data_IF_303695540668
#
_entry.id   IF_303695540668
#
_cell.length_a   1.000
_cell.length_b   1.000
_cell.length_c   1.000
_cell.angle_alpha   90.00
_cell.angle_beta   90.00
_cell.angle_gamma   90.00
#
_symmetry.space_group_name_H-M   'P 1'
#
loop_
_entity.id
_entity.type
_entity.pdbx_description
1 polymer ?
#
# COMPACT_ATOMS: atom_id res chain seq x y z
N UNK A 1 -6.97 -17.35 3.74
CA UNK A 1 -8.28 -18.10 3.86
C UNK A 1 -8.50 -19.75 4.18
N UNK A 2 -8.66 -19.71 5.37
CA UNK A 2 -8.33 -21.23 6.29
C UNK A 2 -9.62 -22.14 5.97
N UNK A 3 -9.53 -22.93 4.44
CA UNK A 3 -10.92 -24.03 4.86
C UNK A 3 -10.41 -25.20 5.79
N UNK A 4 -10.48 -25.21 6.94
CA UNK A 4 -11.16 -26.10 7.62
C UNK A 4 -11.71 -27.33 6.81
N UNK A 5 -10.40 -28.72 6.39
CA UNK A 5 -10.68 -29.79 6.55
C UNK A 5 -11.08 -30.48 7.83
N UNK A 6 -12.10 -30.10 8.58
CA UNK A 6 -13.00 -30.85 9.61
C UNK A 6 -14.49 -30.96 8.79
N UNK A 7 -15.10 -32.60 8.22
CA UNK A 7 -16.11 -32.90 8.38
C UNK A 7 -15.57 -34.17 7.43
N UNK A 8 -15.72 -35.54 8.57
CA UNK A 8 -16.72 -36.16 8.27
C UNK A 8 -17.10 -37.08 7.45
N UNK A 9 -16.25 -38.15 7.69
CA UNK A 9 -16.83 -39.38 6.75
C UNK A 9 -17.08 -40.40 7.54
N UNK A 10 -17.05 -40.49 8.88
CA UNK A 10 -17.19 -41.32 9.76
C UNK A 10 -18.51 -41.94 8.98
N UNK A 11 -18.27 -43.14 8.15
CA UNK A 11 -19.22 -44.09 7.81
C UNK A 11 -19.13 -45.11 8.74
N UNK A 12 -20.07 -45.20 10.06
CA UNK A 12 -20.03 -46.34 11.07
C UNK A 12 -20.70 -47.26 10.52
N UNK A 13 -20.08 -48.51 9.47
CA UNK A 13 -20.89 -49.74 9.47
C UNK A 13 -21.73 -50.51 10.63
N UNK A 14 -23.31 -49.83 11.12
CA UNK A 14 -23.52 -50.31 11.77
C UNK A 14 -24.55 -52.05 11.18
N UNK A 15 -23.81 -52.82 12.11
CA UNK A 15 -24.67 -54.01 12.07
C UNK A 15 -24.84 -54.26 13.10
N UNK A 16 -26.35 -54.05 13.10
CA UNK A 16 -27.57 -54.88 13.98
C UNK A 16 -27.85 -56.20 13.82
N UNK A 17 -27.10 -57.34 13.77
CA UNK A 17 -27.71 -58.32 13.92
C UNK A 17 -28.28 -58.68 15.19
N UNK A 18 -29.95 -58.53 14.88
CA UNK A 18 -31.07 -59.62 15.60
C UNK A 18 -31.20 -60.73 15.30
N UNK A 19 -30.77 -61.58 15.88
CA UNK A 19 -31.43 -62.81 15.75
C UNK A 19 -32.59 -63.55 16.07
N UNK A 20 -33.38 -63.71 15.30
CA UNK A 20 -34.31 -64.78 15.92
C UNK A 20 -35.08 -66.06 14.82
N UNK A 21 -34.70 -66.87 15.00
CA UNK A 21 -34.56 -68.64 14.37
C UNK A 21 -35.55 -69.00 13.74
N UNK A 22 -35.05 -69.66 13.11
CA UNK A 22 -35.41 -71.25 12.53
C UNK A 22 -34.72 -71.84 11.65
N UNK A 23 -34.51 -73.42 12.73
CA UNK A 23 -33.38 -73.93 11.90
C UNK A 23 -33.67 -75.04 10.71
N UNK A 24 -33.47 -73.98 9.59
CA UNK A 24 -33.33 -75.29 8.32
C UNK A 24 -32.76 -74.34 7.42
N UNK A 25 -31.70 -74.37 7.11
CA UNK A 25 -30.85 -74.24 5.74
C UNK A 25 -29.63 -73.13 5.96
N UNK A 26 -28.49 -73.58 6.78
CA UNK A 26 -27.45 -73.11 6.73
C UNK A 26 -26.38 -73.00 6.06
N UNK A 27 -26.45 -73.83 4.88
CA UNK A 27 -25.86 -73.91 3.55
C UNK A 27 -26.00 -72.84 2.57
N UNK A 28 -27.26 -72.19 2.54
CA UNK A 28 -27.65 -71.17 1.50
C UNK A 28 -27.48 -69.87 2.38
N UNK A 29 -27.68 -69.78 3.67
CA UNK A 29 -27.23 -68.38 4.06
C UNK A 29 -25.88 -68.11 4.03
N UNK A 30 -25.05 -69.12 4.22
CA UNK A 30 -23.64 -69.03 3.96
C UNK A 30 -23.04 -68.38 2.97
N UNK A 31 -23.87 -68.77 1.81
CA UNK A 31 -23.64 -69.09 0.33
C UNK A 31 -24.30 -67.41 -0.18
N UNK A 32 -24.98 -66.81 0.61
CA UNK A 32 -26.01 -65.71 0.46
C UNK A 32 -24.88 -64.52 1.08
N UNK A 33 -24.41 -64.82 2.24
CA UNK A 33 -23.14 -64.18 2.93
C UNK A 33 -22.02 -63.84 1.92
N UNK A 34 -21.71 -64.66 1.80
CA UNK A 34 -20.30 -65.36 0.88
C UNK A 34 -20.39 -63.73 -0.25
N UNK A 35 -21.73 -64.59 -0.61
CA UNK A 35 -21.76 -63.35 -2.50
C UNK A 35 -22.18 -61.61 -1.64
N UNK A 36 -22.61 -61.53 -1.03
CA UNK A 36 -22.81 -60.18 -0.57
C UNK A 36 -21.70 -59.47 0.73
N UNK A 37 -20.59 -60.11 0.90
CA UNK A 37 -19.01 -59.80 1.42
C UNK A 37 -18.50 -59.43 0.03
N UNK A 38 -18.40 -60.63 -1.23
CA UNK A 38 -17.88 -60.51 -2.16
C UNK A 38 -18.23 -59.30 -3.36
N UNK A 39 -19.49 -58.75 -3.34
CA UNK A 39 -20.52 -57.58 -3.80
C UNK A 39 -19.45 -56.57 -3.15
N UNK A 40 -19.72 -56.25 -1.60
CA UNK A 40 -19.24 -54.99 -0.90
C UNK A 40 -18.40 -54.85 -1.22
N UNK A 41 -17.09 -55.74 -1.03
CA UNK A 41 -15.73 -55.62 -1.74
C UNK A 41 -14.77 -55.02 -2.87
N UNK A 42 -16.24 -55.83 -4.33
CA UNK A 42 -16.02 -55.15 -5.80
C UNK A 42 -16.60 -53.82 -5.46
N UNK A 43 -17.91 -53.31 -4.72
CA UNK A 43 -17.85 -52.16 -4.86
C UNK A 43 -17.14 -50.53 -3.82
N UNK A 44 -16.25 -51.44 -2.96
CA UNK A 44 -15.28 -51.02 -2.44
C UNK A 44 -14.35 -50.73 -3.28
N UNK A 45 -13.68 -51.66 -4.03
CA UNK A 45 -12.52 -51.31 -4.82
C UNK A 45 -12.97 -50.53 -6.11
N UNK A 46 -14.05 -50.29 -6.32
CA UNK A 46 -14.34 -49.55 -7.35
C UNK A 46 -14.49 -47.80 -6.83
N UNK A 47 -15.18 -47.56 -5.40
CA UNK A 47 -15.02 -46.63 -5.02
C UNK A 47 -13.40 -46.23 -4.58
N UNK A 48 -12.62 -47.31 -4.44
CA UNK A 48 -11.07 -46.64 -4.19
C UNK A 48 -10.62 -46.13 -5.68
N UNK A 49 -10.81 -46.80 -7.33
CA UNK A 49 -10.42 -46.65 -8.05
C UNK A 49 -11.24 -45.03 -8.72
N UNK A 50 -12.26 -44.77 -8.06
CA UNK A 50 -12.69 -43.42 -8.43
C UNK A 50 -12.06 -42.33 -7.45
N UNK A 51 -11.65 -42.56 -6.09
CA UNK A 51 -11.06 -41.54 -5.32
C UNK A 51 -10.12 -41.40 -5.53
N UNK A 52 -9.34 -42.05 -6.54
CA UNK A 52 -7.64 -42.03 -6.95
C UNK A 52 -7.64 -41.16 -8.37
N UNK A 53 -8.74 -41.28 -9.02
CA UNK A 53 -8.78 -40.51 -10.06
C UNK A 53 -9.18 -39.18 -10.01
N UNK A 54 -10.25 -38.87 -8.87
CA UNK A 54 -10.46 -37.73 -8.25
C UNK A 54 -9.31 -36.98 -7.56
N UNK A 55 -8.37 -37.69 -6.91
CA UNK A 55 -7.22 -37.03 -6.76
C UNK A 55 -6.38 -36.67 -7.35
N UNK A 56 -6.21 -37.39 -8.80
CA UNK A 56 -5.05 -37.01 -9.73
C UNK A 56 -5.73 -36.07 -10.46
N UNK A 57 -7.44 -35.86 -10.85
CA UNK A 57 -8.01 -35.09 -11.16
C UNK A 57 -7.41 -33.78 -10.41
N UNK A 58 -7.73 -33.65 -8.89
CA UNK A 58 -7.38 -32.31 -8.26
C UNK A 58 -6.32 -31.98 -8.19
N UNK A 59 -4.97 -32.77 -8.14
CA UNK A 59 -3.98 -32.62 -8.19
C UNK A 59 -3.45 -31.87 -9.55
N UNK A 60 -4.12 -32.20 -11.27
CA UNK A 60 -3.88 -32.07 -12.50
C UNK A 60 -4.47 -30.79 -12.58
N UNK A 61 -5.74 -30.41 -12.11
CA UNK A 61 -6.48 -28.83 -11.53
C UNK A 61 -5.18 -27.77 -10.61
N UNK A 62 -4.48 -28.45 -9.83
CA UNK A 62 -4.22 -27.46 -9.06
C UNK A 62 -2.66 -27.48 -10.02
N UNK A 63 -2.43 -28.09 -10.54
CA UNK A 63 -0.69 -28.17 -11.79
C UNK A 63 -1.01 -27.01 -12.85
N UNK A 64 -2.70 -27.03 -13.36
CA UNK A 64 -2.88 -26.38 -14.19
C UNK A 64 -3.32 -25.21 -13.55
N UNK A 65 -3.88 -24.86 -12.42
CA UNK A 65 -3.81 -23.49 -12.21
C UNK A 65 -2.57 -22.43 -11.88
N UNK A 66 -1.37 -23.55 -11.37
CA UNK A 66 0.09 -23.08 -10.88
C UNK A 66 0.46 -22.48 -12.61
N UNK A 67 0.35 -23.47 -13.49
CA UNK A 67 0.88 -22.93 -14.91
C UNK A 67 -0.12 -22.19 -15.29
N UNK A 68 -1.49 -21.94 -15.11
CA UNK A 68 -1.86 -20.62 -15.28
C UNK A 68 -1.93 -19.30 -14.80
N UNK A 69 -1.54 -19.36 -13.50
CA UNK A 69 -0.79 -18.50 -12.99
C UNK A 69 0.31 -18.02 -13.63
N UNK A 70 1.37 -19.04 -13.75
CA UNK A 70 2.36 -18.87 -13.85
C UNK A 70 2.84 -18.15 -15.80
N UNK A 71 1.64 -18.26 -16.61
CA UNK A 71 1.60 -18.21 -17.90
C UNK A 71 0.17 -16.74 -17.81
N UNK A 72 -0.28 -16.29 -16.38
CA UNK A 72 -0.43 -14.96 -16.66
C UNK A 72 -0.02 -14.38 -16.29
N UNK A 73 1.22 -14.99 -15.48
CA UNK A 73 2.27 -13.94 -14.79
C UNK A 73 3.68 -13.99 -15.36
N UNK A 74 3.23 -14.14 -16.64
CA UNK A 74 4.46 -14.04 -17.89
C UNK A 74 4.00 -13.26 -18.40
N UNK A 75 2.75 -12.11 -17.87
CA UNK A 75 3.39 -10.93 -18.28
C UNK A 75 4.00 -10.16 -17.31
N UNK A 76 4.90 -9.71 -17.68
CA UNK A 76 6.64 -9.34 -17.06
C UNK A 76 5.95 -8.04 -16.37
N UNK A 77 5.19 -8.31 -15.08
CA UNK A 77 4.69 -6.51 -14.48
C UNK A 77 5.99 -5.95 -14.02
N UNK A 78 6.12 -5.44 -14.48
CA UNK A 78 7.54 -4.11 -14.10
C UNK A 78 6.84 -3.39 -12.77
N UNK A 79 7.59 -3.59 -11.44
CA UNK A 79 6.98 -3.12 -10.56
C UNK A 79 6.28 -1.97 -10.72
N UNK A 80 5.45 -1.25 -9.79
CA UNK A 80 4.63 0.37 -9.94
C UNK A 80 5.65 1.11 -10.04
N UNK A 81 4.99 1.75 -10.69
CA UNK A 81 6.04 3.47 -11.06
C UNK A 81 5.83 4.45 -9.79
N UNK A 82 6.98 4.99 -9.48
CA UNK A 82 7.05 6.08 -8.61
C UNK A 82 5.93 6.95 -8.62
N UNK A 83 5.17 7.65 -7.99
CA UNK A 83 4.33 9.10 -8.36
C UNK A 83 5.15 10.36 -8.75
N UNK A 84 4.32 11.14 -9.51
CA UNK A 84 5.28 12.08 -9.86
C UNK A 84 5.88 12.93 -8.82
N UNK A 85 6.88 13.83 -8.50
CA UNK A 85 7.41 14.58 -8.05
C UNK A 85 7.90 15.77 -8.80
N UNK A 86 7.00 16.77 -8.40
CA UNK A 86 7.13 18.38 -9.18
C UNK A 86 7.72 19.34 -8.04
N UNK A 87 8.94 19.87 -8.60
CA UNK A 87 9.61 20.87 -7.92
C UNK A 87 9.75 22.38 -8.53
N UNK A 88 9.30 23.28 -7.82
CA UNK A 88 9.13 24.47 -8.61
C UNK A 88 9.54 25.88 -7.77
N UNK A 89 10.41 26.99 -8.55
CA UNK A 89 10.57 27.79 -7.94
C UNK A 89 11.68 27.82 -7.23
N UNK A 90 11.84 28.39 -6.01
CA UNK A 90 13.36 28.89 -5.33
C UNK A 90 14.10 27.22 -5.13
N UNK A 91 13.58 26.08 -5.15
CA UNK A 91 14.13 24.79 -4.93
C UNK A 91 14.99 24.28 -6.25
N UNK A 92 14.32 25.33 -7.52
CA UNK A 92 15.07 24.38 -8.54
C UNK A 92 15.92 25.76 -9.17
N UNK A 93 17.46 25.77 -9.18
CA UNK A 93 18.69 26.80 -9.84
C UNK A 93 18.42 26.24 -11.25
N UNK A 94 18.09 25.38 -11.53
CA UNK A 94 17.85 25.06 -13.41
C UNK A 94 17.42 23.87 -13.81
N UNK A 95 17.20 23.84 -15.03
CA UNK A 95 16.34 22.67 -15.20
C UNK A 95 16.72 21.72 -14.81
N UNK A 96 17.82 21.15 -14.24
CA UNK A 96 18.28 20.02 -13.54
C UNK A 96 18.77 20.15 -12.44
N UNK A 97 19.22 21.19 -11.86
CA UNK A 97 19.76 21.63 -10.72
C UNK A 97 19.20 22.22 -9.83
N UNK A 98 18.42 21.10 -8.57
CA UNK A 98 18.32 21.91 -7.24
C UNK A 98 18.87 22.92 -6.26
N UNK A 99 18.55 23.23 -5.50
CA UNK A 99 18.95 23.70 -4.52
C UNK A 99 19.61 22.39 -3.47
N UNK A 100 21.18 22.69 -2.95
CA UNK A 100 21.88 21.70 -2.62
C UNK A 100 21.22 21.63 -1.13
N UNK A 101 20.45 22.36 -0.60
CA UNK A 101 19.30 21.48 0.45
C UNK A 101 18.23 20.76 0.18
N UNK A 102 17.81 20.62 -0.66
CA UNK A 102 17.29 19.47 -1.44
C UNK A 102 17.46 18.29 -2.57
N UNK A 103 17.11 17.08 -1.93
CA UNK A 103 17.45 16.27 -2.32
C UNK A 103 16.09 15.03 -2.78
N UNK A 104 16.21 14.65 -4.00
CA UNK A 104 14.99 14.16 -4.34
C UNK A 104 15.05 12.26 -5.33
N UNK A 105 15.02 12.39 -5.00
CA UNK A 105 14.72 10.32 -5.36
C UNK A 105 12.91 9.45 -6.07
N UNK A 106 13.37 9.51 -6.80
CA UNK A 106 12.17 8.22 -7.55
C UNK A 106 12.97 6.96 -7.71
N UNK A 107 12.30 6.25 -7.45
CA UNK A 107 12.54 4.72 -7.74
C UNK A 107 11.21 3.74 -7.72
N UNK A 108 11.36 2.77 -9.11
CA UNK A 108 10.09 2.02 -9.52
C UNK A 108 10.57 0.66 -8.35
N UNK A 109 9.03 0.34 -8.07
CA UNK A 109 8.78 -1.27 -7.14
C UNK A 109 9.64 -2.03 -7.97
N UNK A 110 9.88 -3.24 -6.78
CA UNK A 110 10.30 -4.71 -7.77
C UNK A 110 9.02 -5.14 -8.11
N UNK A 111 9.57 -6.66 -9.08
CA UNK A 111 8.55 -7.15 -9.88
C UNK A 111 8.52 -8.71 -8.95
N UNK A 112 8.24 -9.40 -9.05
CA UNK A 112 8.24 -11.02 -8.87
C UNK A 112 9.49 -11.22 -8.69
N UNK A 113 10.14 -11.09 -9.88
CA UNK A 113 11.65 -11.70 -9.68
C UNK A 113 12.42 -11.15 -9.57
N UNK A 114 11.80 -9.88 -8.22
CA UNK A 114 12.60 -8.49 -7.76
C UNK A 114 13.76 -7.84 -8.39
N UNK A 115 13.27 -7.46 -9.67
CA UNK A 115 13.90 -6.37 -10.28
C UNK A 115 13.06 -5.18 -10.10
N UNK A 116 13.62 -4.07 -9.92
CA UNK A 116 13.14 -2.82 -10.30
C UNK A 116 12.65 -2.61 -12.06
N UNK A 117 11.24 -1.70 -11.69
CA UNK A 117 11.11 -1.19 -12.92
C UNK A 117 11.74 -0.20 -13.51
N UNK A 118 11.90 -0.04 -14.83
CA UNK A 118 12.80 1.73 -15.01
C UNK A 118 11.92 2.52 -14.82
N UNK A 119 12.36 3.92 -14.76
CA UNK A 119 11.51 4.82 -14.09
C UNK A 119 11.34 5.76 -15.26
N UNK A 120 10.08 6.04 -15.62
CA UNK A 120 9.42 6.83 -16.61
C UNK A 120 10.28 8.24 -16.36
N UNK A 121 10.66 8.51 -17.20
CA UNK A 121 11.25 9.97 -17.49
C UNK A 121 10.52 11.32 -17.06
N UNK A 122 9.55 11.16 -17.39
CA UNK A 122 8.62 11.95 -16.48
C UNK A 122 7.75 11.80 -15.31
N UNK A 123 8.44 11.05 -14.48
CA UNK A 123 8.42 11.31 -12.99
C UNK A 123 8.74 12.53 -12.19
N UNK A 124 9.66 12.96 -12.55
CA UNK A 124 10.69 14.14 -12.06
C UNK A 124 10.50 15.25 -12.82
N UNK A 125 9.97 16.43 -12.51
CA UNK A 125 9.25 17.66 -12.75
C UNK A 125 10.25 18.89 -12.54
N UNK A 126 11.27 19.66 -12.76
CA UNK A 126 11.86 21.15 -12.07
C UNK A 126 11.09 22.14 -13.13
N UNK A 127 10.47 22.98 -12.15
CA UNK A 127 10.36 24.45 -13.05
C UNK A 127 10.73 25.39 -12.52
N UNK A 128 11.27 26.19 -12.95
CA UNK A 128 12.33 27.44 -12.31
C UNK A 128 11.49 28.61 -11.70
N UNK A 129 10.00 28.57 -11.96
CA UNK A 129 9.14 29.76 -11.35
C UNK A 129 7.52 28.98 -10.83
N UNK A 130 7.07 29.63 -9.93
CA UNK A 130 6.16 29.13 -9.34
C UNK A 130 4.68 29.79 -10.67
N UNK A 131 3.70 29.18 -10.71
CA UNK A 131 2.81 29.57 -11.75
C UNK A 131 2.13 30.91 -11.48
N UNK A 132 1.50 31.59 -12.27
CA UNK A 132 0.74 32.99 -11.76
C UNK A 132 -0.55 32.35 -10.57
N UNK A 133 -1.06 31.20 -11.07
CA UNK A 133 -2.28 30.97 -10.35
C UNK A 133 -1.77 30.69 -9.17
N UNK A 134 -0.39 29.86 -8.45
CA UNK A 134 -0.20 29.72 -7.30
C UNK A 134 0.36 31.05 -6.83
N UNK A 135 1.12 31.88 -7.35
CA UNK A 135 1.11 32.89 -6.63
C UNK A 135 -0.37 33.79 -6.08
N UNK A 136 -1.24 33.60 -7.33
CA UNK A 136 -2.26 34.49 -6.50
C UNK A 136 -2.92 33.69 -5.31
N UNK A 137 -3.12 32.35 -5.05
CA UNK A 137 -3.30 32.18 -4.03
C UNK A 137 -2.71 32.15 -2.81
N UNK A 138 -1.26 32.47 -2.97
CA UNK A 138 -0.46 32.71 -2.12
C UNK A 138 -0.82 33.98 -1.61
N UNK A 139 -0.62 34.88 -2.38
CA UNK A 139 -1.05 36.70 -2.44
C UNK A 139 -2.53 36.75 -1.09
N UNK A 140 -3.42 35.56 -1.40
CA UNK A 140 -4.70 35.80 -0.21
C UNK A 140 -4.27 35.57 1.04
N UNK A 141 -3.33 34.68 1.72
CA UNK A 141 -2.69 34.34 2.77
C UNK A 141 -2.00 35.09 3.41
N UNK A 142 -1.57 36.30 2.92
CA UNK A 142 -0.36 37.51 3.31
C UNK A 142 -1.09 37.64 4.58
N UNK A 143 -2.04 38.24 3.81
CA UNK A 143 -3.39 39.16 4.96
C UNK A 143 -4.15 38.85 6.34
N UNK A 144 -3.70 37.13 5.93
CA UNK A 144 -4.78 36.51 6.59
C UNK A 144 -4.61 36.61 8.24
N UNK A 145 -3.38 36.77 8.56
CA UNK A 145 -3.26 37.05 10.36
C UNK A 145 -3.04 35.93 11.26
N UNK A 146 -3.29 34.82 10.18
CA UNK A 146 -3.51 33.51 11.40
C UNK A 146 -2.20 32.64 11.46
N UNK A 147 -1.48 31.74 12.13
CA UNK A 147 -0.80 30.79 12.00
C UNK A 147 -1.34 29.34 12.38
N UNK A 148 -0.85 28.42 11.62
CA UNK A 148 -1.11 26.98 12.12
C UNK A 148 0.03 26.73 12.73
N UNK A 149 0.07 25.81 14.08
CA UNK A 149 1.09 25.05 14.57
C UNK A 149 0.80 23.49 14.88
N UNK A 150 1.69 22.60 14.37
CA UNK A 150 2.05 21.52 14.64
C UNK A 150 3.02 20.77 14.97
N UNK A 151 2.85 20.71 16.04
CA UNK A 151 4.43 20.45 16.91
C UNK A 151 5.09 21.19 17.47
N UNK A 152 5.13 22.21 17.63
CA UNK A 152 6.00 23.57 17.45
C UNK A 152 6.34 23.86 18.81
N UNK A 153 6.70 24.55 19.24
CA UNK A 153 7.31 25.41 20.93
C UNK A 153 6.55 26.79 19.84
N UNK A 154 5.69 27.83 20.10
CA UNK A 154 5.57 28.64 18.95
C UNK A 154 5.93 30.11 19.42
N UNK A 155 7.26 30.21 20.75
CA UNK A 155 8.09 30.94 20.83
C UNK A 155 9.20 31.39 20.65
N UNK A 156 9.55 29.70 19.71
CA UNK A 156 10.58 29.51 19.24
C UNK A 156 10.71 29.75 17.66
N UNK A 157 9.65 30.47 17.32
CA UNK A 157 9.27 31.24 15.61
C UNK A 157 8.73 32.64 15.82
N UNK A 158 9.52 33.47 15.78
CA UNK A 158 9.71 35.02 15.34
C UNK A 158 8.96 35.41 13.88
N UNK A 159 8.31 34.21 13.68
CA UNK A 159 7.44 33.99 12.17
C UNK A 159 5.99 34.29 12.61
N UNK A 160 5.33 33.86 14.05
CA UNK A 160 4.61 33.54 14.42
C UNK A 160 3.53 35.34 15.57
N UNK A 161 4.67 35.83 15.25
CA UNK A 161 4.46 37.45 16.47
C UNK A 161 3.72 37.82 15.78
N UNK A 162 2.81 38.17 16.41
CA UNK A 162 1.53 39.02 16.18
C UNK A 162 0.35 38.24 15.63
N UNK A 163 0.59 37.29 15.43
CA UNK A 163 -0.31 36.20 14.17
C UNK A 163 -1.61 35.43 15.35
N UNK A 164 -2.63 35.37 15.03
CA UNK A 164 -3.58 34.29 15.50
C UNK A 164 -3.58 33.11 15.39
N UNK A 165 -3.46 32.28 16.69
CA UNK A 165 -3.60 30.73 16.07
C UNK A 165 -4.62 30.33 15.26
N UNK A 166 -4.80 29.30 14.33
CA UNK A 166 -5.88 28.97 13.76
C UNK A 166 -5.54 27.70 14.51
N UNK A 167 -6.85 26.53 14.95
CA UNK A 167 -7.01 25.87 15.10
C UNK A 167 -7.36 24.84 14.40
N UNK A 168 -6.79 23.26 14.10
CA UNK A 168 -6.93 22.49 13.43
C UNK A 168 -7.38 21.46 14.08
N UNK A 169 -8.75 21.26 13.78
CA UNK A 169 -9.54 19.48 14.56
C UNK A 169 -8.60 18.89 14.61
N UNK A 170 -8.80 17.97 15.63
CA UNK A 170 -8.07 16.76 15.98
C UNK A 170 -8.41 15.61 14.83
N UNK A 171 -9.52 15.70 14.38
CA UNK A 171 -9.52 15.20 13.46
C UNK A 171 -9.13 14.76 12.12
N UNK A 172 -8.76 16.31 11.97
CA UNK A 172 -7.77 17.08 10.64
C UNK A 172 -6.37 16.14 10.79
N UNK A 173 -5.94 15.85 11.99
CA UNK A 173 -4.48 15.63 12.08
C UNK A 173 -4.33 14.10 11.75
N UNK A 174 -4.90 12.94 11.82
CA UNK A 174 -4.72 12.00 11.18
C UNK A 174 -4.69 11.83 9.46
N UNK A 175 -5.23 12.59 9.09
CA UNK A 175 -5.73 12.84 7.45
C UNK A 175 -5.56 14.35 6.76
N UNK A 176 -4.68 15.11 7.39
CA UNK A 176 -3.76 15.90 7.18
C UNK A 176 -4.52 17.05 5.62
N UNK A 177 -5.84 17.09 5.47
CA UNK A 177 -6.23 17.02 4.02
C UNK A 177 -5.73 18.69 3.45
N UNK A 178 -6.01 19.95 4.07
CA UNK A 178 -5.93 21.47 3.97
C UNK A 178 -5.52 22.33 5.30
N UNK A 179 -4.15 22.54 5.02
CA UNK A 179 -3.67 23.20 6.16
C UNK A 179 -3.12 25.37 5.22
N UNK A 180 -3.68 25.85 5.76
CA UNK A 180 -3.96 26.92 4.89
C UNK A 180 -4.07 28.39 6.16
N UNK A 181 -2.78 28.67 6.11
CA UNK A 181 -2.86 30.03 6.62
C UNK A 181 -1.52 31.63 6.20
N UNK A 182 -1.42 32.21 7.40
CA UNK A 182 -0.32 33.01 6.61
C UNK A 182 0.95 32.40 6.77
N UNK A 183 1.12 31.48 8.10
CA UNK A 183 2.17 31.05 8.78
C UNK A 183 1.80 29.23 8.85
N UNK A 184 2.62 28.30 8.49
CA UNK A 184 2.26 27.28 8.57
C UNK A 184 4.00 26.45 9.23
N UNK A 185 3.47 25.79 10.54
CA UNK A 185 4.72 25.60 11.66
C UNK A 185 4.17 23.94 11.25
N UNK A 186 5.45 22.73 11.20
CA UNK A 186 5.37 21.97 11.35
C UNK A 186 6.46 21.34 11.98
N UNK A 187 6.52 20.77 13.02
CA UNK A 187 8.27 20.40 13.93
C UNK A 187 7.68 18.36 13.98
N UNK A 188 9.08 18.01 14.20
CA UNK A 188 9.17 16.94 14.96
C UNK A 188 7.49 15.40 14.68
N UNK A 189 7.30 15.74 13.70
CA UNK A 189 5.58 15.01 13.73
C UNK A 189 5.79 13.63 12.47
N UNK A 190 5.53 13.04 12.67
CA UNK A 190 5.52 11.57 11.83
C UNK A 190 4.00 11.75 11.55
N UNK A 191 3.57 11.72 10.49
CA UNK A 191 2.24 11.83 10.01
C UNK A 191 2.25 10.59 8.60
N UNK A 192 1.04 9.65 8.81
CA UNK A 192 0.76 9.01 8.09
C UNK A 192 -0.90 9.80 7.28
N UNK A 193 -0.12 10.88 6.07
CA UNK A 193 -1.13 11.44 5.58
C UNK A 193 -2.07 10.79 4.44
N UNK A 194 -3.03 11.83 4.05
CA UNK A 194 -3.59 11.10 2.98
C UNK A 194 -3.49 12.47 2.12
N UNK A 195 -4.44 12.50 0.99
CA UNK A 195 -4.02 13.39 0.28
C UNK A 195 -4.28 15.08 1.06
N UNK A 196 -2.51 15.80 1.00
CA UNK A 196 -2.51 16.85 2.11
C UNK A 196 -2.23 17.74 1.03
N UNK A 197 -2.45 18.69 1.29
CA UNK A 197 -2.14 20.13 0.89
C UNK A 197 -2.32 21.52 2.20
N UNK A 198 -1.09 21.80 1.77
CA UNK A 198 -0.01 22.31 2.67
C UNK A 198 0.45 24.06 1.57
N UNK A 199 -0.50 25.41 2.42
CA UNK A 199 0.01 26.60 2.05
C UNK A 199 -0.02 27.41 3.22
N UNK A 200 1.12 28.79 2.17
CA UNK A 200 1.01 29.60 3.59
C UNK A 200 1.71 30.89 2.75
N UNK A 201 1.96 32.02 3.20
CA UNK A 201 2.84 32.93 2.83
C UNK A 201 4.85 32.25 3.23
N UNK A 202 4.62 32.13 4.83
CA UNK A 202 5.13 31.16 5.28
C UNK A 202 5.26 29.74 5.76
N UNK A 203 5.99 28.79 5.27
CA UNK A 203 6.26 27.42 4.97
C UNK A 203 7.23 26.69 5.94
N UNK A 204 7.00 26.60 7.41
CA UNK A 204 8.49 26.08 8.07
C UNK A 204 8.03 24.53 8.54
N UNK A 205 9.33 24.15 8.05
CA UNK A 205 9.57 22.67 8.33
C UNK A 205 10.76 22.24 9.08
N UNK A 206 10.41 21.77 10.01
CA UNK A 206 11.35 21.59 11.06
C UNK A 206 11.50 20.03 11.31
N UNK A 207 12.51 19.33 11.25
CA UNK A 207 12.57 18.17 11.65
C UNK A 207 11.21 17.23 11.15
N UNK A 208 10.48 17.17 10.13
CA UNK A 208 9.33 16.82 9.61
C UNK A 208 9.59 15.27 9.05
N UNK A 209 8.59 14.53 9.52
CA UNK A 209 8.44 13.30 8.40
C UNK A 209 7.16 12.74 8.05
N UNK A 210 6.82 13.34 6.72
CA UNK A 210 5.55 12.70 6.45
C UNK A 210 6.03 11.29 5.16
N UNK A 211 5.48 10.45 5.99
CA UNK A 211 5.18 9.08 5.23
C UNK A 211 3.63 9.14 4.91
N UNK A 212 3.57 9.14 3.56
CA UNK A 212 2.32 8.95 2.38
C UNK A 212 2.88 7.20 1.60
N UNK A 213 2.06 5.86 2.60
CA UNK A 213 1.55 4.63 1.97
C UNK A 213 0.45 5.15 1.25
N UNK A 214 0.23 4.73 0.00
CA UNK A 214 -1.11 4.74 -0.41
C UNK A 214 -1.22 4.55 -1.93
N UNK A 215 -2.81 5.05 -2.61
CA UNK A 215 -2.49 4.97 -4.38
C UNK A 215 -2.38 6.12 -4.62
N UNK A 216 -2.06 6.16 -6.37
CA UNK A 216 -2.10 7.18 -7.39
C UNK A 216 -2.91 8.38 -6.92
N UNK A 217 -4.10 7.78 -6.17
CA UNK A 217 -4.77 9.20 -6.26
C UNK A 217 -4.52 10.47 -5.00
N UNK A 218 -3.58 10.03 -3.99
CA UNK A 218 -3.16 10.43 -3.15
C UNK A 218 -1.49 11.35 -3.57
N UNK A 219 -1.95 12.75 -2.65
CA UNK A 219 -1.01 13.69 -2.88
C UNK A 219 -0.40 14.12 -1.51
N UNK A 220 0.78 14.69 -1.79
CA UNK A 220 1.54 15.96 -0.65
C UNK A 220 1.84 17.00 -1.80
N UNK A 221 1.27 18.03 -1.54
CA UNK A 221 1.42 19.57 -1.86
C UNK A 221 1.89 20.59 -0.99
N UNK A 222 2.96 20.90 -1.01
CA UNK A 222 3.56 22.65 -0.48
C UNK A 222 3.49 23.30 -1.45
N UNK A 223 2.89 24.74 -1.11
CA UNK A 223 2.99 25.89 -2.04
C UNK A 223 3.01 26.57 -0.73
N UNK A 224 4.20 27.74 -0.93
CA UNK A 224 4.62 28.39 -0.31
C UNK A 224 5.63 29.75 -0.81
N UNK A 225 5.24 30.99 -0.38
CA UNK A 225 6.14 31.97 -1.01
C UNK A 225 7.04 32.17 -0.39
N UNK A 226 7.51 31.68 1.04
CA UNK A 226 8.81 31.05 1.38
C UNK A 226 8.85 30.08 2.72
N UNK A 227 9.65 29.05 1.78
CA UNK A 227 9.67 28.09 2.20
C UNK A 227 10.96 27.93 3.35
N UNK A 228 10.60 27.50 4.59
CA UNK A 228 11.83 28.04 5.64
C UNK A 228 12.03 26.20 6.39
N UNK A 229 13.18 25.93 5.96
CA UNK A 229 13.61 24.35 6.40
C UNK A 229 14.92 24.61 7.64
N UNK A 230 14.24 23.89 8.86
CA UNK A 230 15.08 23.71 10.23
C UNK A 230 15.71 22.70 10.14
N UNK A 231 15.92 22.05 10.42
CA UNK A 231 17.23 20.84 10.75
C UNK A 231 16.68 20.00 9.35
N UNK A 232 16.73 18.74 9.49
CA UNK A 232 16.06 17.83 8.70
C UNK A 232 14.94 17.25 8.21
N UNK A 233 14.61 17.84 7.30
CA UNK A 233 12.84 17.05 6.88
C UNK A 233 12.78 16.06 5.47
N UNK A 234 11.91 15.13 5.84
CA UNK A 234 11.58 13.94 4.77
C UNK A 234 10.28 13.75 4.17
N UNK A 235 10.00 13.69 3.10
CA UNK A 235 8.97 13.23 2.41
C UNK A 235 8.87 12.02 1.85
N UNK A 236 8.19 10.91 2.07
CA UNK A 236 8.29 10.04 1.22
C UNK A 236 6.76 9.68 0.55
N UNK A 237 6.89 9.09 -0.09
CA UNK A 237 5.31 8.82 -1.09
C UNK A 237 5.80 7.37 -2.09
N UNK A 238 4.85 6.46 -0.96
CA UNK A 238 4.90 5.06 -1.26
C UNK A 238 3.75 4.38 -1.91
N UNK A 239 3.77 3.85 -2.45
CA UNK A 239 3.08 2.76 -3.16
C UNK A 239 2.12 1.74 -2.54
N UNK A 240 1.34 1.36 -2.01
CA UNK A 240 0.76 -0.05 -1.21
C UNK A 240 1.38 -1.27 -2.21
N UNK A 241 2.55 -1.65 -1.69
CA UNK A 241 3.26 -3.14 -2.04
C UNK A 241 1.78 -4.44 -2.26
N UNK A 242 1.92 -5.16 -3.28
CA UNK A 242 0.95 -6.13 -3.53
C UNK A 242 1.33 -7.48 -3.91
N UNK A 243 0.40 -8.50 -3.95
CA UNK A 243 0.84 -9.71 -4.84
C UNK A 243 0.21 -9.85 -6.45
N UNK A 244 -0.48 -8.99 -6.63
CA UNK A 244 -1.33 -8.47 -8.44
C UNK A 244 -1.53 -8.15 -8.37
N UNK A 245 -2.01 -6.57 -7.95
CA UNK A 245 -1.72 -5.41 -8.15
C UNK A 245 -0.54 -4.53 -8.21
N UNK A 246 -0.16 -3.85 -9.15
CA UNK A 246 1.31 -3.07 -8.78
C UNK A 246 0.70 -1.71 -8.81
N UNK A 247 0.75 -0.73 -8.15
CA UNK A 247 0.16 0.64 -8.48
C UNK A 247 0.94 1.35 -8.48
N UNK A 248 1.19 2.56 -9.09
CA UNK A 248 2.18 3.88 -9.02
C UNK A 248 1.95 4.32 -7.59
N UNK A 249 3.05 5.56 -7.67
CA UNK A 249 3.20 6.02 -6.26
C UNK A 249 2.03 7.41 -6.01
N UNK A 250 1.64 7.48 -4.72
CA UNK A 250 1.60 9.21 -4.74
C UNK A 250 2.17 10.13 -5.01
N UNK A 251 1.79 11.20 -5.39
CA UNK A 251 2.40 12.27 -6.07
C UNK A 251 2.94 13.46 -5.33
N UNK A 252 4.13 13.94 -5.43
CA UNK A 252 4.74 15.02 -4.71
C UNK A 252 4.58 16.24 -5.35
N UNK A 253 4.00 17.37 -4.93
CA UNK A 253 4.38 18.70 -5.59
C UNK A 253 4.95 19.71 -4.43
N UNK A 254 5.86 20.67 -4.74
CA UNK A 254 6.36 21.62 -3.82
C UNK A 254 6.87 22.73 -4.73
N UNK A 255 6.15 23.91 -3.93
CA UNK A 255 6.65 24.86 -4.91
C UNK A 255 6.67 25.93 -3.89
N UNK A 256 8.13 26.89 -4.16
CA UNK A 256 8.63 27.70 -3.28
C UNK A 256 8.97 29.13 -4.19
N UNK A 257 8.40 30.39 -3.74
CA UNK A 257 9.22 31.67 -4.59
C UNK A 257 10.23 31.46 -3.84
N UNK A 258 10.73 31.70 -2.71
CA UNK A 258 11.37 31.55 -1.33
C UNK A 258 12.27 30.45 -0.83
N UNK A 259 13.00 29.98 -0.77
CA UNK A 259 14.43 29.55 0.49
C UNK A 259 15.41 29.71 0.97
N UNK A 260 14.67 29.54 2.53
CA UNK A 260 15.74 29.39 3.18
C UNK A 260 15.57 28.59 4.51
N UNK A 261 16.86 29.35 5.75
CA UNK A 261 17.34 28.26 6.74
C UNK A 261 18.25 27.07 5.90
N UNK A 262 18.80 26.59 7.30
CA UNK A 262 20.30 25.96 7.15
C UNK A 262 19.80 24.37 7.31
N UNK A 263 18.26 23.98 7.35
CA UNK A 263 17.81 22.71 6.89
C UNK A 263 17.96 22.31 5.62
N UNK A 264 17.63 20.24 5.52
CA UNK A 264 17.43 20.14 4.24
C UNK A 264 16.14 19.43 4.52
N UNK A 265 15.74 19.10 2.89
CA UNK A 265 14.88 18.25 2.82
C UNK A 265 14.80 17.46 1.61
N UNK A 266 14.40 16.31 1.93
CA UNK A 266 14.66 15.10 1.38
C UNK A 266 13.53 14.83 1.12
N UNK A 267 13.29 14.32 -0.63
CA UNK A 267 12.06 13.73 -0.82
C UNK A 267 12.38 12.49 -1.64
N UNK A 268 11.07 11.41 -1.65
CA UNK A 268 11.36 10.00 -2.56
C UNK A 268 9.88 9.38 -2.36
N UNK A 269 9.77 9.38 -3.65
CA UNK A 269 8.56 8.44 -4.30
C UNK A 269 8.75 7.18 -4.87
N UNK A 270 8.15 6.21 -4.81
CA UNK A 270 8.53 4.76 -4.80
C UNK A 270 7.58 4.17 -5.44
N UNK A 271 7.94 3.07 -6.31
CA UNK A 271 6.47 2.42 -6.56
C UNK A 271 6.09 1.07 -5.94
N UNK A 272 4.66 0.61 -6.07
CA UNK A 272 4.50 -0.78 -5.51
C UNK A 272 5.20 -1.75 -5.69
N UNK A 273 6.33 -2.57 -4.87
CA UNK A 273 6.58 -3.85 -4.89
C UNK A 273 5.68 -5.31 -5.07
N UNK A 274 5.86 -6.13 -5.59
CA UNK A 274 5.03 -7.26 -5.50
C UNK A 274 5.84 -8.43 -4.03
N UNK A 275 4.76 -8.55 -3.52
CA UNK A 275 4.87 -9.34 -2.21
C UNK A 275 4.44 -10.79 -2.78
N UNK A 276 5.14 -11.59 -2.43
CA UNK A 276 4.36 -12.82 -1.99
C UNK A 276 3.29 -13.06 -1.25
N UNK A 277 2.29 -13.64 -2.03
CA UNK A 277 1.38 -13.59 -1.44
C UNK A 277 1.76 -14.99 -0.13
N UNK A 278 1.79 -14.54 1.27
CA UNK A 278 1.78 -15.56 2.13
C UNK A 278 1.15 -16.95 1.68
N UNK A 279 1.45 -17.92 1.04
CA UNK A 279 0.04 -18.84 1.11
C UNK A 279 0.43 -19.51 2.63
N UNK A 280 -0.68 -19.04 3.08
CA UNK A 280 -1.43 -20.10 4.07
C UNK A 280 0.32 -19.69 5.70
N UNK A 281 0.15 -18.48 6.70
CA UNK A 281 0.34 -18.46 7.63
C UNK A 281 -1.09 -18.51 8.75
N UNK A 282 -1.53 -18.90 8.64
CA UNK A 282 -3.00 -19.67 9.64
C UNK A 282 -2.46 -21.18 10.09
N UNK A 283 -2.53 -21.13 11.12
CA UNK A 283 -2.14 -22.19 12.22
C UNK A 283 -3.26 -23.39 12.32
#
# INVERSE_FOLDING_TARGET
MDLSVKSLFGVGLFMALSACGSKSNSKKEDKDADRAVKQAQEELDRLNEVILELSNKEARIAALKDEAIKNTLTFISPGGQPGQVILSGALVRSENDLDPRIEAEVMGGKSWEGFRSQVDHQVMQFKSSISNSEKEDLKNLKGEGTFVNLGCISSDYEETRGLHTKEVSEEALPVLRVLKAQVVLICDLDFKVGWTWISGDRVILDGVRFERIGEPKDSVTVLANKLILRGDSFILAKAVDGPSTLISGPSIAISADQLSGEGKLFIKSEGSSYLEATAGSGK
#
